data_IF_942787268108
#
_entry.id   IF_942787268108
#
_cell.length_a   1.000
_cell.length_b   1.000
_cell.length_c   1.000
_cell.angle_alpha   90.00
_cell.angle_beta   90.00
_cell.angle_gamma   90.00
#
_symmetry.space_group_name_H-M   'P 1'
#
loop_
_entity.id
_entity.type
_entity.pdbx_description
1 polymer ?
#
# COMPACT_ATOMS: atom_id res chain seq x y z
N UNK A 1 -2.48 -25.24 -25.85
CA UNK A 1 -1.00 -26.02 -26.90
C UNK A 1 -0.35 -24.89 -26.93
N UNK A 2 1.17 -24.61 -26.61
CA UNK A 2 2.28 -24.12 -26.87
C UNK A 2 2.78 -23.97 -28.60
N UNK A 3 2.46 -22.91 -28.90
CA UNK A 3 2.60 -22.53 -30.30
C UNK A 3 4.02 -23.12 -30.95
N UNK A 4 4.17 -23.28 -31.92
CA UNK A 4 5.71 -23.93 -32.22
C UNK A 4 7.02 -23.11 -32.37
N UNK A 5 6.28 -21.85 -32.90
CA UNK A 5 7.26 -20.76 -32.74
C UNK A 5 7.65 -20.59 -31.13
N UNK A 6 7.20 -20.68 -30.49
CA UNK A 6 7.75 -20.40 -28.60
C UNK A 6 8.12 -21.31 -28.24
N UNK A 7 8.11 -22.80 -28.73
CA UNK A 7 9.14 -23.62 -28.43
C UNK A 7 10.34 -23.57 -28.90
N UNK A 8 10.93 -22.95 -30.72
CA UNK A 8 11.99 -23.03 -31.19
C UNK A 8 12.58 -22.27 -30.45
N UNK A 9 12.07 -20.73 -30.17
CA UNK A 9 12.72 -19.75 -29.46
C UNK A 9 13.46 -20.32 -27.68
N UNK A 10 12.62 -20.95 -27.58
CA UNK A 10 13.09 -21.74 -25.87
C UNK A 10 14.21 -22.45 -26.22
N UNK A 11 14.39 -23.33 -27.08
CA UNK A 11 15.53 -24.50 -27.43
C UNK A 11 16.53 -23.33 -27.77
N UNK A 12 16.60 -22.61 -28.69
CA UNK A 12 17.73 -21.68 -29.27
C UNK A 12 18.15 -21.10 -28.19
N UNK A 13 17.54 -20.24 -26.67
CA UNK A 13 17.79 -19.59 -25.98
C UNK A 13 18.23 -20.57 -24.49
N UNK A 14 18.56 -21.93 -25.12
CA UNK A 14 19.12 -22.91 -23.62
C UNK A 14 18.17 -22.98 -22.62
N UNK A 15 17.25 -22.87 -22.75
CA UNK A 15 16.03 -22.70 -21.28
C UNK A 15 15.69 -24.05 -21.31
N UNK A 16 15.94 -24.74 -20.45
CA UNK A 16 15.31 -25.95 -20.46
C UNK A 16 13.92 -25.90 -19.47
N UNK A 17 12.93 -25.98 -19.63
CA UNK A 17 11.41 -25.51 -19.50
C UNK A 17 10.87 -26.62 -18.46
N UNK A 18 11.88 -27.77 -18.24
CA UNK A 18 11.22 -28.84 -17.45
C UNK A 18 12.42 -28.81 -16.01
N UNK A 19 13.08 -27.63 -15.44
CA UNK A 19 13.24 -27.92 -14.19
C UNK A 19 12.26 -27.92 -13.14
N UNK A 20 12.03 -29.45 -13.53
CA UNK A 20 11.32 -29.89 -11.52
C UNK A 20 12.07 -29.66 -10.49
N UNK A 21 11.46 -28.66 -9.38
CA UNK A 21 12.45 -28.18 -8.52
C UNK A 21 13.13 -29.62 -7.79
N UNK A 22 13.97 -29.55 -7.51
CA UNK A 22 14.53 -31.05 -6.68
C UNK A 22 14.29 -30.55 -5.10
N UNK A 23 13.97 -29.65 -4.23
CA UNK A 23 13.93 -29.40 -3.03
C UNK A 23 12.12 -28.34 -2.73
N UNK A 24 10.89 -28.65 -2.20
CA UNK A 24 10.50 -27.94 -1.71
C UNK A 24 11.22 -26.81 -0.57
N UNK A 25 11.07 -25.81 -1.13
CA UNK A 25 11.57 -24.83 -0.40
C UNK A 25 10.59 -24.23 0.73
N UNK A 26 10.41 -24.93 1.65
CA UNK A 26 10.26 -23.92 2.86
C UNK A 26 10.86 -23.29 2.87
N UNK A 27 10.77 -21.69 2.48
CA UNK A 27 10.84 -20.68 2.59
C UNK A 27 9.14 -20.72 3.46
N UNK A 28 9.71 -20.13 4.71
CA UNK A 28 9.21 -19.41 5.73
C UNK A 28 8.21 -18.22 4.82
N UNK A 29 7.47 -18.29 5.26
CA UNK A 29 6.43 -17.34 4.55
C UNK A 29 7.05 -15.59 4.49
N UNK A 30 6.87 -14.86 3.55
CA UNK A 30 8.08 -13.54 3.59
C UNK A 30 7.43 -12.93 4.27
N UNK A 31 8.28 -12.39 4.86
CA UNK A 31 8.16 -11.42 6.10
C UNK A 31 7.19 -10.12 5.55
N UNK A 32 6.26 -9.96 5.99
CA UNK A 32 4.92 -9.48 5.65
C UNK A 32 5.84 -7.52 5.59
N UNK A 33 5.35 -7.32 3.76
CA UNK A 33 6.29 -5.78 3.76
C UNK A 33 6.16 -4.98 4.67
N UNK A 34 7.48 -4.46 5.28
CA UNK A 34 7.76 -3.77 6.42
C UNK A 34 7.43 -2.13 5.96
N UNK A 35 5.97 -1.87 5.29
CA UNK A 35 5.84 -0.49 5.28
C UNK A 35 5.15 0.16 5.93
N UNK A 36 6.15 1.37 6.62
CA UNK A 36 6.04 2.10 7.96
C UNK A 36 4.37 2.47 7.63
N UNK A 37 3.88 2.90 6.29
CA UNK A 37 2.62 3.49 5.88
C UNK A 37 2.22 2.94 4.50
N UNK A 38 0.48 2.24 4.45
CA UNK A 38 -0.07 2.04 3.46
C UNK A 38 -0.68 3.64 2.82
N UNK A 39 -0.72 4.38 2.07
CA UNK A 39 -2.05 5.00 1.61
C UNK A 39 -2.81 4.05 0.53
N UNK A 40 -4.27 4.82 1.27
CA UNK A 40 -5.06 4.24 -0.16
C UNK A 40 -5.47 5.07 -0.71
N UNK A 41 -5.72 5.38 -2.16
CA UNK A 41 -5.52 6.96 -3.07
C UNK A 41 -5.99 6.81 -4.40
N UNK A 42 -6.70 7.19 -4.91
CA UNK A 42 -6.84 7.54 -6.24
C UNK A 42 -5.74 8.03 -7.22
N UNK A 43 -5.01 7.21 -8.12
CA UNK A 43 -4.21 8.20 -8.50
C UNK A 43 -4.20 9.24 -9.14
N UNK A 44 -5.72 10.02 -9.61
CA UNK A 44 -6.04 10.94 -9.98
C UNK A 44 -5.75 12.33 -9.17
N UNK A 45 -6.53 11.62 -7.86
CA UNK A 45 -6.88 12.37 -6.53
C UNK A 45 -5.12 12.84 -5.75
N UNK A 46 -4.69 11.96 -6.28
CA UNK A 46 -3.31 11.56 -5.45
C UNK A 46 -2.32 12.93 -5.98
N UNK A 47 -2.57 12.78 -7.26
CA UNK A 47 -1.38 14.04 -8.34
C UNK A 47 -2.08 15.51 -7.58
N UNK A 48 -3.45 15.56 -7.65
CA UNK A 48 -4.24 16.96 -7.17
C UNK A 48 -3.50 17.41 -5.50
N UNK A 49 -3.42 16.44 -5.43
CA UNK A 49 -3.26 16.75 -3.63
C UNK A 49 -1.66 16.26 -2.92
N UNK A 50 -0.41 16.22 -3.75
CA UNK A 50 0.28 15.03 -3.57
C UNK A 50 1.12 16.04 -2.56
N UNK A 51 1.10 17.57 -2.55
CA UNK A 51 2.24 18.56 -1.42
C UNK A 51 1.09 18.30 0.03
N UNK A 52 -0.16 17.93 -0.06
CA UNK A 52 -0.61 18.06 0.85
C UNK A 52 -0.64 16.33 1.61
N UNK A 53 -0.58 15.16 1.14
CA UNK A 53 -0.02 13.95 1.43
C UNK A 53 1.44 14.26 1.59
N UNK A 54 2.18 14.63 1.12
CA UNK A 54 3.83 15.18 1.60
C UNK A 54 3.78 15.70 2.81
N UNK A 55 3.34 16.73 3.35
CA UNK A 55 3.78 16.88 4.42
C UNK A 55 2.36 16.37 5.49
N UNK A 56 1.23 15.64 5.27
CA UNK A 56 1.36 14.67 6.30
C UNK A 56 2.19 13.64 6.85
N UNK A 57 2.95 13.00 5.95
CA UNK A 57 3.82 11.61 5.77
C UNK A 57 4.62 12.21 6.88
N UNK A 58 5.37 13.85 6.25
CA UNK A 58 6.38 14.39 6.97
C UNK A 58 5.75 14.39 8.31
N UNK A 59 5.21 14.69 9.02
CA UNK A 59 4.31 15.39 9.99
C UNK A 59 4.15 14.09 10.89
N UNK A 60 4.23 12.81 10.06
CA UNK A 60 4.28 11.24 10.92
C UNK A 60 5.71 11.39 11.09
N UNK A 61 6.34 12.19 10.62
CA UNK A 61 8.04 11.43 10.45
C UNK A 61 8.46 10.31 9.63
N UNK A 62 7.61 10.31 8.93
CA UNK A 62 8.12 9.03 7.87
C UNK A 62 8.45 9.88 6.44
N UNK A 63 9.26 9.43 5.95
CA UNK A 63 9.27 9.57 4.75
C UNK A 63 8.74 9.40 3.70
N UNK A 64 8.75 9.81 2.16
CA UNK A 64 7.84 9.79 1.26
C UNK A 64 8.24 8.17 0.60
N UNK A 65 9.69 8.32 0.22
CA UNK A 65 9.98 7.30 -0.45
C UNK A 65 9.36 5.82 -0.04
N UNK A 66 9.12 5.65 1.51
CA UNK A 66 8.96 4.38 1.86
C UNK A 66 7.73 4.12 2.14
N UNK A 67 6.69 4.99 1.79
CA UNK A 67 5.16 4.82 1.63
C UNK A 67 4.94 4.03 0.49
N UNK A 68 3.78 2.90 0.86
CA UNK A 68 2.96 2.07 0.25
C UNK A 68 1.68 3.12 -0.41
N UNK A 69 1.74 2.57 -1.38
CA UNK A 69 0.72 3.47 -2.29
C UNK A 69 0.04 2.62 -3.29
N UNK A 70 -1.55 2.64 -3.41
CA UNK A 70 -2.20 1.61 -4.01
C UNK A 70 -4.02 2.54 -3.65
N UNK A 71 -4.33 1.75 -4.66
CA UNK A 71 -5.73 2.24 -4.79
C UNK A 71 -7.23 0.62 -3.70
N UNK A 72 -7.81 1.19 -3.04
CA UNK A 72 -8.35 0.37 -2.72
C UNK A 72 -9.03 -1.09 -2.95
N UNK A 73 -8.75 -1.36 -4.37
CA UNK A 73 -8.70 -2.28 -5.00
C UNK A 73 -8.08 -3.39 -4.79
N UNK A 74 -6.73 -2.40 -4.61
CA UNK A 74 -5.09 -3.12 -4.12
C UNK A 74 -4.96 -3.46 -2.69
N UNK A 75 -5.87 -3.27 -1.91
CA UNK A 75 -5.40 -3.21 -0.43
C UNK A 75 -4.79 -4.64 -0.34
N UNK A 76 -3.69 -4.75 0.41
CA UNK A 76 -3.00 -6.03 0.92
C UNK A 76 -3.92 -6.30 2.40
N UNK A 77 -4.20 -7.32 2.11
CA UNK A 77 -5.61 -7.17 3.75
C UNK A 77 -4.61 -8.02 4.69
N UNK A 78 -3.55 -8.78 4.39
CA UNK A 78 -2.05 -9.08 5.76
C UNK A 78 -1.46 -8.20 6.14
N UNK A 79 -1.68 -7.08 6.09
CA UNK A 79 -0.93 -5.93 7.20
C UNK A 79 -1.23 -5.55 8.18
N UNK A 80 0.37 -5.39 8.87
CA UNK A 80 0.25 -4.97 10.35
C UNK A 80 0.94 -3.44 10.46
N UNK A 81 0.45 -2.50 9.89
CA UNK A 81 0.99 -1.37 9.42
C UNK A 81 -0.47 -0.17 9.59
N UNK A 82 0.45 1.13 9.60
CA UNK A 82 -0.55 2.06 9.56
C UNK A 82 -1.06 2.07 8.58
N UNK A 83 -2.35 2.10 8.11
CA UNK A 83 -3.46 2.58 6.79
C UNK A 83 -3.76 4.03 6.63
N UNK A 84 -3.26 4.74 6.02
CA UNK A 84 -3.92 6.02 5.59
C UNK A 84 -5.09 6.15 4.51
N UNK A 85 -6.54 5.90 4.60
CA UNK A 85 -7.73 5.61 4.17
C UNK A 85 -7.97 6.90 3.54
N UNK A 86 -7.65 7.72 2.00
CA UNK A 86 -7.68 8.29 1.47
C UNK A 86 -8.81 8.24 0.65
N UNK A 87 -10.01 7.12 0.84
CA UNK A 87 -11.03 6.95 -0.77
C UNK A 87 -11.95 6.70 0.08
N UNK A 88 -13.20 8.11 -0.31
CA UNK A 88 -14.42 7.88 0.21
C UNK A 88 -15.27 7.39 -0.19
N UNK A 89 -14.80 6.63 -1.61
CA UNK A 89 -16.14 6.06 -2.29
C UNK A 89 -15.82 4.52 -1.72
N UNK A 90 -15.14 4.27 -1.70
CA UNK A 90 -14.21 2.68 -1.01
C UNK A 90 -14.91 2.38 0.20
N UNK A 91 -15.53 1.05 0.39
CA UNK A 91 -15.70 0.77 1.83
C UNK A 91 -14.32 0.22 2.41
N UNK A 92 -14.02 0.88 3.37
CA UNK A 92 -12.26 0.27 3.85
C UNK A 92 -12.71 -0.78 4.94
N UNK A 93 -11.65 -1.71 4.57
CA UNK A 93 -11.69 -2.82 5.37
C UNK A 93 -11.89 -2.82 6.90
N UNK A 94 -12.01 -3.78 7.84
CA UNK A 94 -11.52 -3.51 9.33
C UNK A 94 -10.58 -3.77 9.52
N UNK A 95 -9.56 -2.43 10.16
CA UNK A 95 -8.33 -2.56 10.15
C UNK A 95 -7.86 -2.00 11.65
N UNK A 96 -6.86 -2.86 12.59
CA UNK A 96 -6.84 -1.74 13.88
C UNK A 96 -6.16 -0.41 13.43
N UNK A 97 -5.13 -0.39 12.80
CA UNK A 97 -4.38 0.91 12.68
C UNK A 97 -4.58 2.04 10.96
N UNK A 98 -6.46 2.07 11.42
CA UNK A 98 -6.58 2.66 9.75
C UNK A 98 -7.27 4.04 10.20
N UNK A 99 -6.13 4.95 9.73
CA UNK A 99 -6.74 6.50 9.64
C UNK A 99 -7.56 6.87 8.04
N UNK A 100 -8.79 7.55 8.83
CA UNK A 100 -9.69 7.59 7.47
C UNK A 100 -9.61 9.40 6.94
N UNK A 101 -9.66 9.79 6.08
CA UNK A 101 -9.95 11.24 5.51
C UNK A 101 -10.54 11.28 4.05
N UNK A 102 -10.88 12.11 3.86
CA UNK A 102 -10.98 12.45 2.76
C UNK A 102 -10.61 13.62 2.40
N UNK A 103 -9.79 13.56 0.67
CA UNK A 103 -8.44 14.50 0.22
C UNK A 103 -9.02 15.76 0.24
N UNK A 104 -10.62 15.70 -0.38
CA UNK A 104 -10.77 17.28 -0.56
C UNK A 104 -11.50 17.96 0.94
N UNK A 105 -11.85 17.53 1.80
CA UNK A 105 -12.22 18.03 2.95
C UNK A 105 -10.86 18.53 3.55
N UNK A 106 -9.51 17.63 3.67
CA UNK A 106 -8.59 17.78 3.83
C UNK A 106 -7.75 19.09 3.51
N UNK A 107 -8.16 19.27 2.01
CA UNK A 107 -7.54 20.43 1.25
C UNK A 107 -8.61 21.71 1.85
N UNK A 108 -9.22 21.89 1.95
CA UNK A 108 -10.43 23.01 2.15
C UNK A 108 -10.97 23.52 3.67
N UNK A 109 -10.70 22.10 4.24
CA UNK A 109 -11.18 22.51 6.11
C UNK A 109 -10.29 22.19 7.04
N UNK A 110 -10.15 22.67 7.89
CA UNK A 110 -9.59 22.90 8.93
C UNK A 110 -9.87 21.61 10.41
N UNK A 111 -11.23 21.57 10.54
CA UNK A 111 -11.82 20.73 11.18
C UNK A 111 -11.40 19.39 10.18
N UNK A 112 -11.49 19.01 9.54
CA UNK A 112 -11.25 17.88 8.99
C UNK A 112 -9.24 17.36 9.08
N UNK A 113 -8.15 18.59 9.16
CA UNK A 113 -7.40 18.40 9.62
C UNK A 113 -6.93 18.00 11.05
N UNK A 114 -8.02 18.51 11.98
CA UNK A 114 -7.93 18.10 12.80
C UNK A 114 -8.32 17.15 13.42
N UNK A 115 -9.19 16.44 13.00
CA UNK A 115 -9.68 14.89 13.01
C UNK A 115 -9.03 14.17 12.62
N UNK A 116 -8.03 14.28 11.29
CA UNK A 116 -7.31 13.07 11.13
C UNK A 116 -5.65 13.46 11.92
N UNK A 117 -5.72 14.63 12.80
CA UNK A 117 -4.70 14.49 13.46
C UNK A 117 -4.66 13.78 15.11
N UNK A 118 -6.50 13.55 15.45
CA UNK A 118 -7.03 13.23 16.41
C UNK A 118 -6.75 11.70 16.00
N UNK A 119 -7.09 11.74 14.98
CA UNK A 119 -6.84 10.18 14.37
C UNK A 119 -5.17 9.46 14.67
N UNK A 120 -4.66 9.89 14.61
CA UNK A 120 -2.90 10.06 14.47
C UNK A 120 -2.57 10.08 16.18
N UNK A 121 -3.10 10.88 16.80
CA UNK A 121 -2.48 10.51 18.16
C UNK A 121 -3.15 9.40 18.73
N UNK A 122 -4.52 9.28 18.15
CA UNK A 122 -4.90 8.19 19.38
C UNK A 122 -4.18 7.11 18.85
N UNK A 123 -3.85 6.53 17.78
CA UNK A 123 -3.25 5.40 17.30
C UNK A 123 -2.15 5.54 18.51
N UNK A 124 -1.19 6.52 18.03
CA UNK A 124 0.09 5.97 18.81
C UNK A 124 -0.52 5.98 20.42
N UNK A 125 -0.89 7.01 21.35
CA UNK A 125 -1.37 5.94 22.13
C UNK A 125 -2.21 4.88 22.90
N UNK A 126 -2.32 4.42 21.77
CA UNK A 126 -3.21 2.97 21.74
C UNK A 126 -1.87 1.74 21.80
N UNK A 127 -0.86 2.33 21.25
CA UNK A 127 0.78 1.25 21.20
C UNK A 127 1.43 1.48 22.11
N UNK A 128 1.41 2.97 22.96
CA UNK A 128 2.17 2.87 24.00
C UNK A 128 1.13 2.24 25.36
#
# INVERSE_FOLDING_TARGET
MIDKQARQYLQEMDIDVWLKRATPVSKTLRASPSWPLVLIIESAVLEQHLALFKGIVAAMKLEWADIHICSAAHFPEAIDTWVLWADPLSTAPKHSKILFCDPQQLASDKQAKRILWQQICAQILKQA
#
